data_IF_695502411895
#
_entry.id   IF_695502411895
#
_cell.length_a   1.000
_cell.length_b   1.000
_cell.length_c   1.000
_cell.angle_alpha   90.00
_cell.angle_beta   90.00
_cell.angle_gamma   90.00
#
_symmetry.space_group_name_H-M   'P 1'
#
loop_
_entity.id
_entity.type
_entity.pdbx_description
1 polymer ?
#
# COMPACT_ATOMS: atom_id res chain seq x y z
N UNK A 1 35.09 -43.40 -13.96
CA UNK A 1 34.70 -42.36 -12.52
C UNK A 1 35.10 -42.45 -11.58
N UNK A 2 35.32 -41.21 -10.32
CA UNK A 2 34.58 -40.62 -10.19
C UNK A 2 33.80 -39.55 -10.26
N UNK A 3 32.81 -39.11 -10.41
CA UNK A 3 31.67 -37.84 -9.94
C UNK A 3 31.71 -37.31 -8.92
N UNK A 4 32.49 -36.15 -9.21
CA UNK A 4 32.03 -34.94 -8.03
C UNK A 4 31.80 -34.30 -8.69
N UNK A 5 30.34 -33.70 -7.92
CA UNK A 5 29.18 -32.89 -7.95
C UNK A 5 29.45 -31.69 -6.84
N UNK A 6 30.00 -30.56 -7.44
CA UNK A 6 29.56 -29.71 -6.63
C UNK A 6 29.78 -28.11 -7.17
N UNK A 7 28.47 -27.68 -7.10
CA UNK A 7 28.17 -26.41 -7.32
C UNK A 7 27.92 -25.30 -8.26
N UNK A 8 27.25 -25.12 -8.67
CA UNK A 8 26.96 -24.10 -9.75
C UNK A 8 26.86 -22.88 -8.80
N UNK A 9 28.49 -22.08 -9.11
CA UNK A 9 28.45 -20.41 -8.56
C UNK A 9 29.00 -19.95 -9.70
N UNK A 10 27.49 -19.15 -10.20
CA UNK A 10 27.53 -18.49 -11.25
C UNK A 10 26.35 -16.99 -11.13
N UNK A 11 26.24 -16.77 -9.74
CA UNK A 11 25.22 -15.78 -9.91
C UNK A 11 26.52 -14.18 -8.87
N UNK A 12 26.78 -14.06 -10.00
CA UNK A 12 28.08 -12.51 -9.84
C UNK A 12 27.34 -11.70 -10.84
N UNK A 13 26.06 -11.38 -10.42
CA UNK A 13 25.27 -10.38 -10.86
C UNK A 13 25.34 -8.94 -9.80
N UNK A 14 26.24 -7.69 -10.00
CA UNK A 14 26.49 -7.34 -8.80
C UNK A 14 24.76 -6.51 -8.53
N UNK A 15 24.46 -7.03 -7.68
CA UNK A 15 23.16 -6.51 -7.14
C UNK A 15 23.89 -4.76 -6.21
N UNK A 16 23.53 -3.75 -7.24
CA UNK A 16 23.39 -2.72 -6.03
C UNK A 16 22.37 -2.77 -5.11
N UNK A 17 22.51 -3.06 -3.64
CA UNK A 17 22.34 -3.19 -2.91
C UNK A 17 20.75 -2.22 -2.88
N UNK A 18 19.64 -2.59 -3.53
CA UNK A 18 18.19 -1.72 -3.59
C UNK A 18 18.02 -2.27 -2.20
N UNK A 19 18.35 -1.34 -1.32
CA UNK A 19 16.57 -1.41 0.39
C UNK A 19 15.75 -2.01 -0.03
N UNK A 20 15.46 -3.47 0.52
CA UNK A 20 14.27 -3.73 0.73
C UNK A 20 14.13 -3.65 2.05
N UNK A 21 12.51 -3.91 2.44
CA UNK A 21 12.39 -3.86 3.92
C UNK A 21 10.92 -4.21 3.82
N UNK A 22 10.28 -4.91 5.00
CA UNK A 22 9.00 -4.96 5.52
C UNK A 22 8.38 -4.02 6.05
N UNK A 23 7.20 -3.42 6.00
CA UNK A 23 6.78 -2.42 6.64
C UNK A 23 6.42 -2.80 8.53
N UNK A 24 6.39 -3.98 8.63
CA UNK A 24 6.59 -5.10 10.15
C UNK A 24 7.73 -4.67 10.82
N UNK A 25 8.77 -4.37 9.90
CA UNK A 25 10.41 -3.57 10.62
C UNK A 25 10.50 -2.32 11.73
N UNK A 26 11.07 -2.58 12.39
CA UNK A 26 10.82 -1.68 13.60
C UNK A 26 11.58 -0.22 13.08
N UNK A 27 12.47 -0.16 12.22
CA UNK A 27 12.91 1.26 11.17
C UNK A 27 12.51 1.11 9.81
N UNK A 28 11.45 0.32 9.65
CA UNK A 28 10.88 0.22 8.45
C UNK A 28 10.34 1.87 8.06
N UNK A 29 9.83 2.50 9.11
CA UNK A 29 9.06 4.18 9.31
C UNK A 29 10.33 5.38 8.26
N UNK A 30 11.51 4.71 9.41
CA UNK A 30 12.91 6.08 9.08
C UNK A 30 13.46 5.26 7.91
N UNK A 31 13.44 4.26 7.42
CA UNK A 31 13.98 3.57 5.86
C UNK A 31 13.09 4.54 5.13
N UNK A 32 11.64 4.51 5.03
CA UNK A 32 10.98 4.88 3.91
C UNK A 32 10.95 6.43 3.95
N UNK A 33 11.26 6.94 5.15
CA UNK A 33 11.54 8.72 4.90
C UNK A 33 12.61 9.01 4.47
N UNK A 34 12.21 9.90 3.76
CA UNK A 34 13.48 10.88 2.27
C UNK A 34 13.41 9.67 1.10
N UNK A 35 13.43 9.03 1.06
CA UNK A 35 13.27 7.47 0.51
C UNK A 35 12.03 7.58 -0.49
N UNK A 36 12.46 7.29 -1.98
CA UNK A 36 11.19 7.09 -2.85
C UNK A 36 10.96 5.21 -3.26
N UNK A 37 10.09 5.30 -3.15
CA UNK A 37 9.40 3.33 -3.35
C UNK A 37 9.59 3.34 -5.06
N UNK A 38 9.81 1.83 -5.12
CA UNK A 38 9.78 1.35 -6.33
C UNK A 38 8.88 0.62 -6.50
N UNK A 39 8.66 -0.38 -5.98
CA UNK A 39 8.34 -1.94 -6.14
C UNK A 39 7.44 -2.00 -4.68
N UNK A 40 6.42 -2.55 -4.60
CA UNK A 40 5.75 -3.58 -3.55
C UNK A 40 5.84 -4.76 -3.56
N UNK A 41 6.35 -5.83 -3.25
CA UNK A 41 5.46 -6.98 -3.23
C UNK A 41 4.57 -7.61 -2.37
N UNK A 42 3.67 -8.47 -2.84
CA UNK A 42 2.77 -9.13 -2.32
C UNK A 42 2.63 -10.07 -2.79
N UNK A 43 2.56 -11.39 -2.36
CA UNK A 43 2.26 -12.71 -2.32
C UNK A 43 3.61 -12.79 -3.50
N UNK A 44 3.17 -13.70 -4.86
CA UNK A 44 4.48 -14.06 -5.90
C UNK A 44 3.93 -12.65 -6.80
N UNK A 45 3.42 -11.72 -6.62
CA UNK A 45 3.36 -10.37 -7.35
C UNK A 45 4.43 -9.57 -7.15
N UNK A 46 4.99 -8.70 -8.10
CA UNK A 46 5.88 -7.53 -7.90
C UNK A 46 5.01 -6.54 -8.98
N UNK A 47 5.16 -5.48 -8.09
CA UNK A 47 3.75 -4.43 -8.43
C UNK A 47 5.04 -2.73 -8.49
N UNK A 48 5.16 -2.46 -10.13
CA UNK A 48 5.63 -1.00 -9.77
C UNK A 48 4.92 -0.23 -9.05
N UNK A 49 5.51 1.10 -8.17
CA UNK A 49 5.05 1.90 -7.78
C UNK A 49 5.83 2.87 -8.05
N UNK A 50 5.22 4.54 -7.85
CA UNK A 50 5.75 5.83 -8.63
C UNK A 50 5.90 6.46 -7.02
N UNK A 51 5.54 6.52 -5.78
CA UNK A 51 4.66 7.30 -4.55
C UNK A 51 4.41 6.35 -3.11
N UNK A 52 4.77 7.11 -2.30
CA UNK A 52 3.76 6.39 -1.30
C UNK A 52 2.37 6.27 -0.95
N UNK A 53 1.48 7.15 -1.48
CA UNK A 53 0.30 7.30 -2.05
C UNK A 53 -0.04 6.06 -2.55
N UNK A 54 0.79 5.47 -3.48
CA UNK A 54 0.48 4.78 -4.79
C UNK A 54 0.93 3.14 -4.18
N UNK A 55 1.49 3.20 -3.44
CA UNK A 55 1.81 2.18 -2.48
C UNK A 55 0.68 1.79 -1.20
N UNK A 56 0.49 2.50 -0.73
CA UNK A 56 -0.99 2.33 -0.03
C UNK A 56 -2.06 1.49 -1.03
N UNK A 57 -2.38 2.97 -1.50
CA UNK A 57 -3.84 2.24 -2.91
C UNK A 57 -3.78 0.68 -3.17
N UNK A 58 -2.18 0.38 -3.82
CA UNK A 58 -1.97 -1.39 -4.52
C UNK A 58 -1.99 -2.18 -3.13
N UNK A 59 -1.62 -1.62 -1.97
CA UNK A 59 -1.69 -2.36 -0.86
C UNK A 59 -3.02 -2.86 -0.39
N UNK A 60 -3.79 -1.61 -0.64
CA UNK A 60 -5.13 -1.89 0.26
C UNK A 60 -5.94 -2.63 -0.81
N UNK A 61 -5.79 -2.27 -2.50
CA UNK A 61 -6.33 -3.02 -3.82
C UNK A 61 -6.43 -4.13 -3.68
N UNK A 62 -5.07 -4.62 -3.26
CA UNK A 62 -4.91 -5.87 -3.08
C UNK A 62 -5.62 -6.64 -1.79
N UNK A 63 -5.63 -6.38 -0.71
CA UNK A 63 -6.33 -6.90 0.12
C UNK A 63 -8.02 -6.81 -0.24
N UNK A 64 -8.35 -6.18 -0.34
CA UNK A 64 -9.88 -5.37 -1.37
C UNK A 64 -10.30 -6.63 -2.34
N UNK A 65 -9.79 -7.08 -2.97
CA UNK A 65 -9.58 -8.13 -4.35
C UNK A 65 -9.49 -9.80 -3.87
N UNK A 66 -8.85 -9.72 -2.42
CA UNK A 66 -8.00 -11.24 -2.37
C UNK A 66 -9.25 -11.65 -1.27
N UNK A 67 -10.26 -12.66 -1.58
CA UNK A 67 -11.27 -13.30 -0.40
C UNK A 67 -10.51 -13.93 1.15
N UNK A 68 -9.36 -13.74 1.53
CA UNK A 68 -8.39 -14.50 2.50
C UNK A 68 -8.48 -13.31 3.56
N UNK A 69 -9.08 -11.76 2.83
CA UNK A 69 -8.79 -10.66 3.94
C UNK A 69 -10.64 -9.91 4.12
N UNK A 70 -10.66 -10.35 5.12
CA UNK A 70 -12.24 -9.27 5.53
C UNK A 70 -12.05 -7.82 5.59
N UNK A 71 -12.05 -7.32 3.99
CA UNK A 71 -11.80 -5.75 3.89
C UNK A 71 -12.99 -4.71 4.68
N UNK A 72 -13.75 -5.45 4.84
CA UNK A 72 -15.28 -4.74 6.11
C UNK A 72 -14.60 -4.36 7.45
N UNK A 73 -13.76 -5.27 7.43
CA UNK A 73 -13.28 -4.97 8.96
C UNK A 73 -12.32 -3.66 9.12
N UNK A 74 -11.66 -3.72 7.58
CA UNK A 74 -11.14 -2.26 7.77
C UNK A 74 -11.62 -0.90 7.63
N UNK A 75 -12.75 -0.85 6.94
CA UNK A 75 -13.57 0.28 6.99
C UNK A 75 -14.18 0.14 8.12
N UNK A 76 -14.56 -0.79 8.90
CA UNK A 76 -14.96 -0.47 10.37
C UNK A 76 -14.53 -0.06 11.54
N UNK A 77 -12.46 -0.10 11.37
CA UNK A 77 -11.92 -0.12 12.18
C UNK A 77 -10.90 0.99 11.85
N UNK A 78 -10.81 1.90 10.87
CA UNK A 78 -10.87 2.78 10.58
C UNK A 78 -9.68 4.02 11.22
N UNK A 79 -10.29 4.28 12.48
CA UNK A 79 -10.06 5.03 13.60
C UNK A 79 -8.28 4.60 14.20
N UNK A 80 -8.54 3.10 14.58
CA UNK A 80 -7.34 2.49 14.77
C UNK A 80 -6.27 1.89 14.07
N UNK A 81 -6.58 1.68 12.68
CA UNK A 81 -5.53 1.58 11.55
C UNK A 81 -5.21 2.75 11.24
N UNK A 82 -5.85 3.56 10.95
CA UNK A 82 -5.27 4.60 10.28
C UNK A 82 -5.40 6.12 11.04
N UNK A 83 -5.29 5.89 12.12
CA UNK A 83 -5.51 7.49 13.20
C UNK A 83 -6.53 8.25 12.51
N UNK A 84 -7.60 7.93 12.10
CA UNK A 84 -8.41 8.83 11.00
C UNK A 84 -9.28 7.87 11.19
N UNK A 85 -11.01 8.18 10.82
CA UNK A 85 -11.85 7.30 10.71
C UNK A 85 -12.40 7.96 8.78
N UNK A 86 -12.50 9.08 8.24
CA UNK A 86 -12.71 9.62 6.72
C UNK A 86 -11.02 9.20 5.98
N UNK A 87 -10.31 7.71 5.91
CA UNK A 87 -9.93 7.33 5.15
C UNK A 87 -9.71 6.84 4.20
N UNK A 88 -11.03 6.43 4.23
CA UNK A 88 -11.54 5.13 3.37
C UNK A 88 -12.94 5.56 2.92
N UNK A 89 -13.64 6.27 1.99
CA UNK A 89 -14.78 7.02 2.02
C UNK A 89 -15.30 6.45 1.31
N UNK A 90 -17.05 5.94 1.26
CA UNK A 90 -17.60 5.89 -0.07
C UNK A 90 -17.66 7.28 -0.81
N UNK A 91 -18.07 7.23 -2.11
CA UNK A 91 -18.86 8.37 -2.83
C UNK A 91 -19.72 9.00 -2.84
N UNK A 92 -20.70 8.56 -1.82
CA UNK A 92 -21.69 9.67 -1.89
C UNK A 92 -21.58 10.52 -0.41
N UNK A 93 -20.82 9.92 0.90
CA UNK A 93 -19.75 10.85 1.72
C UNK A 93 -18.98 11.67 1.16
N UNK A 94 -18.14 11.03 0.15
CA UNK A 94 -17.11 12.11 -0.22
C UNK A 94 -17.35 13.27 -0.90
N UNK A 95 -18.66 12.90 -1.66
CA UNK A 95 -19.72 14.04 -2.56
C UNK A 95 -20.14 14.88 -1.40
N UNK A 96 -20.49 14.82 -0.42
CA UNK A 96 -21.01 15.84 0.53
C UNK A 96 -19.76 16.53 1.38
N UNK A 97 -18.98 16.23 1.29
CA UNK A 97 -17.61 16.96 1.88
C UNK A 97 -17.40 17.76 0.91
N UNK A 98 -16.79 17.41 -0.30
CA UNK A 98 -16.22 18.14 -1.51
C UNK A 98 -17.36 19.49 -1.74
N UNK A 99 -18.85 19.01 -1.46
CA UNK A 99 -19.83 20.15 -1.90
C UNK A 99 -19.81 21.63 -0.91
N UNK A 100 -19.43 20.83 0.26
CA UNK A 100 -19.07 21.70 1.54
C UNK A 100 -17.63 22.69 1.27
N UNK A 101 -16.77 22.00 0.63
CA UNK A 101 -15.53 22.25 0.69
C UNK A 101 -14.60 21.90 -0.64
N UNK A 102 -14.64 22.16 -1.68
CA UNK A 102 -14.07 21.76 -3.02
C UNK A 102 -12.70 21.72 -2.59
N UNK A 103 -11.74 22.09 -1.93
CA UNK A 103 -10.45 21.97 -2.34
C UNK A 103 -10.24 20.56 -1.31
N UNK A 104 -11.03 19.56 -0.78
CA UNK A 104 -10.86 18.36 -0.60
C UNK A 104 -10.54 17.25 -1.45
N UNK A 105 -11.35 17.87 -2.77
CA UNK A 105 -11.69 16.55 -4.01
C UNK A 105 -10.05 16.07 -3.90
N UNK A 106 -8.66 16.84 -4.33
CA UNK A 106 -7.45 16.34 -4.82
C UNK A 106 -7.37 15.18 -3.79
N UNK A 107 -7.52 15.25 -2.79
CA UNK A 107 -7.00 14.39 -1.22
C UNK A 107 -7.24 13.05 -1.45
N UNK A 108 -8.19 12.88 -1.93
CA UNK A 108 -9.18 11.15 -2.60
C UNK A 108 -8.87 10.87 -3.87
N UNK A 109 -8.35 9.52 -3.94
CA UNK A 109 -8.30 8.81 -5.20
C UNK A 109 -9.09 7.54 -4.99
N UNK A 110 -9.43 6.88 -6.03
CA UNK A 110 -10.31 5.85 -6.13
C UNK A 110 -8.77 4.37 -6.27
N UNK A 111 -9.35 3.10 -5.75
CA UNK A 111 -8.39 2.30 -6.33
C UNK A 111 -7.65 2.09 -7.45
N UNK A 112 -8.18 3.21 -8.67
CA UNK A 112 -7.62 3.40 -10.01
C UNK A 112 -6.44 4.20 -10.03
N UNK A 113 -6.38 4.99 -8.80
CA UNK A 113 -5.38 6.10 -8.75
C UNK A 113 -5.92 7.39 -8.87
N UNK A 114 -7.32 7.26 -9.48
CA UNK A 114 -7.85 8.47 -9.63
C UNK A 114 -8.42 9.54 -9.27
N UNK A 115 -8.47 10.88 -8.68
CA UNK A 115 -9.66 12.07 -8.84
C UNK A 115 -10.92 11.53 -8.76
N UNK A 116 -11.90 11.85 -8.68
CA UNK A 116 -13.43 11.51 -8.73
C UNK A 116 -14.06 11.91 -10.27
N UNK A 117 -13.13 13.13 -10.57
CA UNK A 117 -13.28 13.99 -11.90
C UNK A 117 -12.84 13.24 -12.68
N UNK A 118 -11.94 12.02 -12.83
CA UNK A 118 -11.62 11.60 -13.66
C UNK A 118 -11.71 10.03 -13.96
N UNK A 119 -12.69 9.60 -13.25
CA UNK A 119 -13.82 8.60 -13.44
C UNK A 119 -14.67 8.96 -13.51
N UNK A 120 -15.25 7.98 -15.14
CA UNK A 120 -16.05 7.94 -15.89
C UNK A 120 -17.51 7.33 -15.33
N UNK A 121 -17.89 6.45 -14.63
CA UNK A 121 -18.92 6.14 -13.80
C UNK A 121 -19.09 6.07 -12.55
N UNK A 122 -19.22 6.79 -11.76
CA UNK A 122 -19.30 6.84 -10.23
C UNK A 122 -20.61 6.36 -9.48
N UNK A 123 -19.87 5.62 -8.74
CA UNK A 123 -21.33 4.56 -8.11
C UNK A 123 -21.29 5.32 -6.46
N UNK A 124 -21.89 5.28 -5.58
CA UNK A 124 -22.33 5.91 -4.35
C UNK A 124 -21.37 4.83 -3.86
N UNK A 125 -21.16 3.53 -4.18
CA UNK A 125 -20.45 2.38 -2.98
C UNK A 125 -19.14 2.47 -3.46
N UNK A 126 -19.08 3.61 -4.53
CA UNK A 126 -17.27 3.78 -5.10
C UNK A 126 -16.53 4.29 -3.78
N UNK A 127 -15.48 3.27 -3.90
CA UNK A 127 -14.70 3.70 -2.02
C UNK A 127 -13.26 4.36 -3.08
N UNK A 128 -12.75 5.85 -1.74
CA UNK A 128 -12.41 6.61 -2.37
C UNK A 128 -11.04 6.67 -1.47
N UNK A 129 -9.77 6.81 -1.38
CA UNK A 129 -8.75 6.60 -0.31
C UNK A 129 -7.89 7.88 0.07
N UNK A 130 -7.86 8.53 1.22
CA UNK A 130 -6.67 9.92 1.35
C UNK A 130 -5.37 9.66 1.54
N UNK A 131 -5.10 10.67 0.27
CA UNK A 131 -3.78 10.32 0.27
C UNK A 131 -2.76 11.17 0.19
N UNK A 132 -3.40 12.39 0.93
CA UNK A 132 -2.27 13.12 1.75
C UNK A 132 -1.25 12.34 2.87
N UNK A 133 -0.49 11.77 2.80
CA UNK A 133 0.14 10.84 3.72
C UNK A 133 1.95 11.17 3.47
N UNK A 134 2.73 10.85 4.78
CA UNK A 134 4.31 10.97 4.92
C UNK A 134 4.16 9.31 4.50
N UNK A 135 5.32 9.40 4.06
CA UNK A 135 6.32 8.04 3.94
C UNK A 135 6.06 7.26 5.35
N UNK A 136 6.62 7.60 6.35
CA UNK A 136 6.51 7.13 7.65
C UNK A 136 4.97 6.59 7.91
N UNK A 137 4.28 7.45 8.21
CA UNK A 137 2.92 7.44 8.22
C UNK A 137 1.85 5.95 6.83
N UNK A 138 2.64 5.96 5.78
CA UNK A 138 2.17 5.38 4.91
C UNK A 138 2.82 3.67 5.59
N UNK A 139 4.00 3.75 6.20
CA UNK A 139 4.52 2.86 6.46
C UNK A 139 3.58 2.09 7.64
N UNK A 140 3.30 2.93 9.02
CA UNK A 140 2.93 2.59 9.98
C UNK A 140 1.28 1.77 10.08
N UNK A 141 0.63 2.54 8.78
CA UNK A 141 -0.74 2.24 8.12
C UNK A 141 -1.05 0.72 7.94
N UNK A 142 0.03 0.56 6.83
CA UNK A 142 0.60 -0.97 6.28
C UNK A 142 0.93 -1.88 7.60
N UNK A 143 1.65 -1.24 8.75
CA UNK A 143 2.14 -2.55 9.37
C UNK A 143 1.15 -2.79 10.12
N UNK A 144 0.25 -1.82 10.97
CA UNK A 144 -1.28 -2.14 11.70
C UNK A 144 -2.14 -3.17 10.71
N UNK A 145 -2.29 -2.86 9.50
CA UNK A 145 -2.82 -3.69 9.04
C UNK A 145 -2.29 -4.81 9.03
N UNK A 146 -1.22 -5.14 8.70
CA UNK A 146 -0.50 -6.39 8.51
C UNK A 146 -0.90 -6.92 9.52
N UNK A 147 -0.66 -6.45 11.37
CA UNK A 147 -0.62 -6.88 12.48
C UNK A 147 -1.77 -7.65 12.75
N UNK A 148 -3.22 -6.37 12.19
CA UNK A 148 -4.24 -6.82 12.41
C UNK A 148 -4.92 -8.52 11.87
N UNK A 149 -4.39 -8.30 10.27
CA UNK A 149 -4.56 -9.73 9.75
C UNK A 149 -3.32 -10.69 9.92
N UNK A 150 -2.67 -10.94 11.07
CA UNK A 150 -1.41 -11.69 11.71
C UNK A 150 -0.46 -11.82 10.31
N UNK A 151 -0.62 -10.98 9.69
CA UNK A 151 0.51 -11.34 8.05
C UNK A 151 1.93 -11.46 8.65
N UNK A 152 2.88 -12.05 7.69
CA UNK A 152 3.83 -12.56 8.16
C UNK A 152 4.99 -11.38 7.59
N UNK A 153 6.10 -11.43 8.09
CA UNK A 153 6.88 -10.33 7.37
C UNK A 153 7.66 -10.16 6.22
N UNK A 154 7.39 -11.37 5.41
CA UNK A 154 7.63 -11.21 4.34
C UNK A 154 6.63 -11.46 3.33
N UNK A 155 5.31 -11.21 3.62
CA UNK A 155 4.27 -10.96 3.22
C UNK A 155 3.80 -9.73 2.10
N UNK A 156 4.54 -8.34 2.89
CA UNK A 156 4.81 -7.65 2.03
C UNK A 156 6.55 -6.81 1.83
N UNK A 157 6.98 -6.99 1.24
CA UNK A 157 7.99 -6.39 0.89
C UNK A 157 8.11 -5.16 -0.17
N UNK A 158 8.78 -4.20 0.03
CA UNK A 158 9.16 -2.91 -0.45
C UNK A 158 10.50 -2.44 -0.69
N UNK A 159 10.73 -2.38 -2.02
CA UNK A 159 12.03 -1.90 -2.63
C UNK A 159 12.09 -0.60 -2.62
N UNK A 160 12.72 0.14 -2.25
CA UNK A 160 13.83 1.43 -2.92
C UNK A 160 14.02 1.67 -3.53
N UNK A 161 13.72 3.03 -4.36
CA UNK A 161 15.18 3.49 -5.46
C UNK A 161 16.32 4.06 -4.80
#
# INVERSE_FOLDING_TARGET
MPVEMRESSNWNTQIVEKSTFSPLESDAGEMAEGNKPQELQMDDKVIKVKSWQDVLIKFLKHLKNNPEFDFESILENQLDLFSREETILKWGVLKDIIDSNFNHSNRYKSFDGKVWDKEKDLDDEMLFIHINISASRCILRISRIMEKFNMSKDSVVIQLR
#
